data_IF_014547483185
#
_entry.id   IF_014547483185
#
_cell.length_a   1.000
_cell.length_b   1.000
_cell.length_c   1.000
_cell.angle_alpha   90.00
_cell.angle_beta   90.00
_cell.angle_gamma   90.00
#
_symmetry.space_group_name_H-M   'P 1'
#
loop_
_entity.id
_entity.type
_entity.pdbx_description
1 polymer ?
#
# COMPACT_ATOMS: atom_id res chain seq x y z
N UNK A 1 -22.86 33.55 -19.62
CA UNK A 1 -22.38 32.05 -19.67
C UNK A 1 -21.35 31.89 -19.75
N UNK A 2 -20.46 32.10 -21.11
CA UNK A 2 -18.98 32.29 -20.88
C UNK A 2 -17.87 31.74 -20.16
N UNK A 3 -18.44 33.21 -19.22
CA UNK A 3 -17.49 33.40 -18.20
C UNK A 3 -17.69 32.38 -16.72
N UNK A 4 -19.13 31.40 -16.85
CA UNK A 4 -19.12 30.18 -15.87
C UNK A 4 -18.34 29.16 -16.25
N UNK A 5 -18.56 29.03 -17.59
CA UNK A 5 -17.67 27.64 -18.40
C UNK A 5 -16.74 28.05 -18.16
N UNK A 6 -15.92 29.15 -18.28
CA UNK A 6 -14.71 29.45 -18.29
C UNK A 6 -13.99 28.72 -16.64
N UNK A 7 -14.87 29.02 -15.60
CA UNK A 7 -14.61 29.35 -14.36
C UNK A 7 -14.93 27.70 -13.69
N UNK A 8 -15.72 27.05 -14.73
CA UNK A 8 -15.47 25.91 -14.40
C UNK A 8 -14.52 24.86 -14.71
N UNK A 9 -14.43 25.35 -16.37
CA UNK A 9 -13.27 24.14 -16.40
C UNK A 9 -12.28 24.84 -15.57
N UNK A 10 -11.83 26.07 -15.44
CA UNK A 10 -10.49 26.25 -14.35
C UNK A 10 -10.29 25.55 -13.07
N UNK A 11 -11.62 25.03 -12.43
CA UNK A 11 -11.77 24.33 -11.20
C UNK A 11 -11.35 23.42 -11.61
N UNK A 12 -12.04 22.42 -12.77
CA UNK A 12 -12.02 21.43 -13.13
C UNK A 12 -10.53 20.73 -13.06
N UNK A 13 -9.87 21.43 -13.15
CA UNK A 13 -7.98 21.94 -13.66
C UNK A 13 -7.39 21.11 -12.24
N UNK A 14 -7.90 22.16 -11.29
CA UNK A 14 -7.54 22.33 -9.84
C UNK A 14 -8.05 21.32 -9.18
N UNK A 15 -9.26 20.38 -9.75
CA UNK A 15 -9.11 19.59 -8.52
C UNK A 15 -8.63 18.10 -9.10
N UNK A 16 -7.89 17.90 -10.29
CA UNK A 16 -7.19 17.13 -10.87
C UNK A 16 -5.97 17.11 -10.57
N UNK A 17 -5.37 17.78 -9.98
CA UNK A 17 -4.01 17.65 -9.85
C UNK A 17 -3.74 17.09 -8.36
N UNK A 18 -4.57 17.38 -6.93
CA UNK A 18 -4.26 17.26 -5.92
C UNK A 18 -3.79 16.07 -5.08
N UNK A 19 -4.74 14.65 -6.05
CA UNK A 19 -4.52 13.28 -5.33
C UNK A 19 -3.22 12.79 -5.93
N UNK A 20 -3.04 13.13 -7.51
CA UNK A 20 -1.90 12.45 -8.36
C UNK A 20 -0.34 13.08 -7.40
N UNK A 21 -0.15 14.11 -6.86
CA UNK A 21 0.75 14.26 -6.41
C UNK A 21 1.70 13.75 -5.45
N UNK A 22 0.39 13.16 -4.40
CA UNK A 22 1.26 12.77 -2.86
C UNK A 22 1.12 11.14 -2.69
N UNK A 23 0.88 10.24 -3.47
CA UNK A 23 0.99 8.90 -4.06
C UNK A 23 1.13 7.84 -5.31
N UNK A 24 2.52 7.93 -5.28
CA UNK A 24 2.65 7.23 -6.74
C UNK A 24 1.50 5.51 -6.69
N UNK A 25 0.87 5.54 -6.10
CA UNK A 25 -0.13 4.70 -6.61
C UNK A 25 0.83 3.25 -6.45
N UNK A 26 2.34 2.87 -6.21
CA UNK A 26 2.69 1.95 -5.51
C UNK A 26 4.00 1.93 -4.80
N UNK A 27 4.10 0.92 -4.19
CA UNK A 27 4.67 1.38 -2.63
C UNK A 27 5.88 0.45 -2.75
N UNK A 28 6.90 0.85 -2.30
CA UNK A 28 8.02 0.07 -1.91
C UNK A 28 8.08 -0.39 -0.43
N UNK A 29 8.31 -2.15 0.16
CA UNK A 29 7.89 -2.26 1.14
C UNK A 29 9.38 -3.72 1.64
N UNK A 30 9.79 -3.47 2.63
CA UNK A 30 11.36 -4.60 2.96
C UNK A 30 10.77 -5.47 3.91
N UNK A 31 10.52 -6.47 3.34
CA UNK A 31 10.47 -7.47 4.02
C UNK A 31 11.57 -8.28 4.54
N UNK A 32 11.98 -9.18 5.79
CA UNK A 32 13.00 -9.19 6.82
C UNK A 32 12.57 -10.49 7.46
N UNK A 33 13.71 -11.29 7.84
CA UNK A 33 13.37 -12.36 8.73
C UNK A 33 13.23 -11.63 9.91
N UNK A 34 12.72 -12.01 10.98
CA UNK A 34 13.31 -11.22 12.56
C UNK A 34 14.49 -11.88 12.74
N UNK A 35 14.50 -13.02 12.77
CA UNK A 35 16.27 -13.81 13.03
C UNK A 35 17.38 -13.55 12.53
N UNK A 36 17.33 -12.29 11.40
CA UNK A 36 18.02 -11.72 10.22
C UNK A 36 18.75 -12.75 9.52
N UNK A 37 17.90 -14.09 9.19
CA UNK A 37 18.57 -14.93 8.25
C UNK A 37 17.83 -15.15 7.24
N UNK A 38 19.05 -14.98 6.40
CA UNK A 38 18.55 -14.73 4.65
C UNK A 38 18.24 -16.40 4.25
N UNK A 39 17.63 -16.00 2.74
CA UNK A 39 17.18 -17.14 2.06
C UNK A 39 16.25 -18.07 2.61
N UNK A 40 15.22 -17.29 3.21
CA UNK A 40 14.22 -17.70 4.13
C UNK A 40 12.56 -18.05 3.02
N UNK A 41 12.30 -19.05 2.28
CA UNK A 41 11.10 -18.91 1.67
C UNK A 41 10.15 -18.29 1.89
N UNK A 42 9.22 -17.42 1.19
CA UNK A 42 8.18 -17.44 1.36
C UNK A 42 6.94 -16.67 0.25
N UNK A 43 6.30 -16.90 0.64
CA UNK A 43 5.13 -16.60 -1.07
C UNK A 43 4.42 -15.43 -0.24
N UNK A 44 4.27 -14.28 -1.24
CA UNK A 44 3.86 -13.27 -1.22
C UNK A 44 2.89 -13.24 -1.80
N UNK A 45 1.90 -12.49 -1.02
CA UNK A 45 0.42 -12.27 -1.89
C UNK A 45 -0.08 -10.62 -1.89
N UNK A 46 -0.19 -10.14 -3.39
CA UNK A 46 -0.27 -8.91 -3.29
C UNK A 46 -2.02 -8.93 -3.94
N UNK A 47 -2.77 -7.02 -4.50
CA UNK A 47 -3.38 -6.91 -5.19
C UNK A 47 -3.39 -7.84 -6.32
N UNK A 48 -2.34 -7.80 -7.12
CA UNK A 48 -1.98 -7.78 -8.22
C UNK A 48 -1.62 -9.53 -8.49
N UNK A 49 -1.38 -10.42 -7.41
CA UNK A 49 -1.01 -11.94 -7.49
C UNK A 49 0.07 -12.25 -6.08
N UNK A 50 0.03 -13.77 -6.69
CA UNK A 50 0.90 -14.18 -5.24
C UNK A 50 2.06 -14.92 -6.20
N UNK A 51 3.40 -14.52 -5.72
CA UNK A 51 4.67 -15.20 -6.08
C UNK A 51 5.79 -15.42 -4.87
N UNK A 52 6.71 -16.34 -5.30
CA UNK A 52 7.38 -17.13 -4.67
C UNK A 52 8.37 -15.95 -4.12
N UNK A 53 9.14 -15.52 -3.26
CA UNK A 53 10.58 -15.02 -2.53
C UNK A 53 11.98 -15.32 -1.77
N UNK A 54 12.16 -15.02 -1.80
CA UNK A 54 13.34 -15.31 -0.58
C UNK A 54 13.88 -13.93 0.60
N UNK A 55 13.79 -14.09 1.61
CA UNK A 55 13.62 -13.03 2.59
C UNK A 55 15.50 -12.66 2.57
N UNK A 56 15.92 -11.54 2.95
CA UNK A 56 15.01 -10.23 2.95
C UNK A 56 14.22 -10.37 1.37
N UNK A 57 13.53 -9.63 1.02
CA UNK A 57 12.34 -9.22 -0.15
C UNK A 57 12.06 -7.99 -0.16
N UNK A 58 12.33 -7.41 -1.39
CA UNK A 58 11.51 -5.77 -1.53
C UNK A 58 10.17 -6.15 -2.50
N UNK A 59 9.10 -5.66 -1.68
CA UNK A 59 8.28 -6.08 -2.11
C UNK A 59 7.80 -4.56 -3.05
N UNK A 60 7.47 -4.68 -4.19
CA UNK A 60 6.91 -3.20 -4.83
C UNK A 60 4.92 -4.24 -5.07
N UNK A 61 4.15 -3.15 -4.09
CA UNK A 61 2.65 -3.41 -4.24
C UNK A 61 2.11 -1.88 -4.21
N UNK A 62 0.94 -2.44 -5.48
CA UNK A 62 -0.30 -1.12 -5.42
C UNK A 62 -0.71 -0.75 -4.25
N UNK A 63 -0.82 0.26 -3.63
CA UNK A 63 -1.97 0.49 -2.86
C UNK A 63 -3.57 -0.02 -2.95
N UNK A 64 -3.88 -0.73 -2.46
CA UNK A 64 -5.19 -1.45 -1.90
C UNK A 64 -5.66 -2.15 -0.89
N UNK A 65 -6.84 -2.18 -0.79
CA UNK A 65 -7.97 -2.32 -0.23
C UNK A 65 -7.59 -3.72 0.59
N UNK A 66 -7.33 -4.68 -0.05
CA UNK A 66 -6.94 -5.81 -0.12
C UNK A 66 -6.10 -6.35 1.12
N UNK A 67 -4.87 -5.39 1.25
CA UNK A 67 -3.62 -5.75 1.31
C UNK A 67 -2.62 -6.47 1.31
N UNK A 68 -1.63 -6.84 2.11
CA UNK A 68 -0.26 -7.87 1.47
C UNK A 68 -0.21 -8.96 2.69
N UNK A 69 -0.30 -10.35 2.18
CA UNK A 69 0.30 -11.50 2.62
C UNK A 69 1.53 -12.06 2.71
N UNK A 70 1.86 -12.16 3.52
CA UNK A 70 3.56 -12.85 3.70
C UNK A 70 3.02 -14.61 4.24
N UNK A 71 3.32 -14.92 3.43
CA UNK A 71 3.33 -16.75 3.97
C UNK A 71 4.35 -17.31 3.98
N UNK A 72 5.06 -17.96 5.18
CA UNK A 72 6.13 -18.59 5.04
C UNK A 72 6.12 -19.93 4.81
N UNK A 73 7.23 -20.23 4.22
CA UNK A 73 6.62 -21.68 3.65
C UNK A 73 8.19 -22.48 3.12
N UNK A 74 8.93 -21.99 3.95
CA UNK A 74 10.02 -22.71 4.28
C UNK A 74 10.31 -23.50 5.17
N UNK A 75 11.07 -24.54 4.77
CA UNK A 75 10.71 -26.02 5.59
C UNK A 75 11.14 -26.34 7.07
N UNK A 76 12.01 -25.54 7.81
CA UNK A 76 12.61 -24.80 8.85
C UNK A 76 12.05 -24.13 9.57
N UNK A 77 10.82 -23.65 9.29
CA UNK A 77 10.07 -22.82 10.17
C UNK A 77 8.52 -23.02 10.53
N UNK A 78 8.05 -22.41 11.28
CA UNK A 78 6.90 -22.56 11.46
C UNK A 78 6.42 -22.12 10.22
N UNK A 79 5.26 -22.79 9.63
CA UNK A 79 4.40 -22.08 8.16
C UNK A 79 3.31 -20.45 9.68
N UNK A 80 3.40 -19.84 8.92
CA UNK A 80 3.36 -18.41 9.62
C UNK A 80 2.64 -17.36 8.13
N UNK A 81 1.57 -16.87 8.70
CA UNK A 81 1.04 -15.52 7.69
C UNK A 81 1.02 -14.29 8.31
N UNK A 82 1.98 -13.52 7.97
CA UNK A 82 1.56 -12.10 8.55
C UNK A 82 0.87 -11.39 7.63
N UNK A 83 -0.03 -10.75 8.15
CA UNK A 83 -0.87 -9.56 6.97
C UNK A 83 0.14 -8.10 7.22
N UNK A 84 0.12 -7.57 6.46
CA UNK A 84 1.21 -6.50 6.59
C UNK A 84 0.39 -5.12 6.57
N UNK A 85 0.48 -4.49 8.20
CA UNK A 85 -0.09 -3.48 8.58
C UNK A 85 -0.47 -2.43 7.93
N UNK A 86 -1.53 -1.63 7.46
CA UNK A 86 -1.59 -0.26 6.62
C UNK A 86 -2.46 0.47 7.33
N UNK A 87 -2.07 1.37 6.54
CA UNK A 87 -2.57 2.99 7.66
C UNK A 87 -3.39 3.72 6.57
N UNK A 88 -3.99 4.60 6.55
CA UNK A 88 -4.32 5.61 5.85
C UNK A 88 -3.94 7.00 5.65
N UNK A 89 -3.21 6.76 4.55
CA UNK A 89 -1.89 8.11 4.24
C UNK A 89 -2.98 9.63 4.67
N UNK A 90 -1.82 10.09 5.70
CA UNK A 90 -2.12 11.67 5.90
C UNK A 90 -2.89 12.84 4.99
N UNK A 91 -2.87 12.35 3.20
CA UNK A 91 -3.10 13.04 2.54
C UNK A 91 -4.86 13.01 2.03
N UNK A 92 -5.41 11.76 3.13
CA UNK A 92 -6.52 11.71 2.92
C UNK A 92 -7.44 12.51 3.62
N UNK A 93 -6.48 12.92 4.72
CA UNK A 93 -7.33 13.63 5.96
C UNK A 93 -6.88 15.42 5.10
N UNK A 94 -5.79 15.78 4.63
CA UNK A 94 -5.83 16.91 3.40
C UNK A 94 -6.99 17.20 3.27
N UNK A 95 -8.06 16.12 2.05
CA UNK A 95 -8.96 16.24 1.36
C UNK A 95 -10.10 15.85 2.38
N UNK A 96 -10.13 16.29 3.56
CA UNK A 96 -11.28 16.85 4.63
C UNK A 96 -10.90 18.09 5.04
N UNK A 97 -9.77 18.58 5.19
CA UNK A 97 -9.53 19.84 5.66
C UNK A 97 -10.03 21.26 3.83
N UNK A 98 -10.08 20.49 2.78
CA UNK A 98 -10.51 21.21 2.16
C UNK A 98 -11.84 21.04 1.09
N UNK A 99 -12.38 21.64 2.07
CA UNK A 99 -14.07 21.62 2.32
C UNK A 99 -14.72 21.42 1.29
N UNK A 100 -14.04 22.02 -0.16
CA UNK A 100 -14.64 21.77 -1.60
C UNK A 100 -14.62 20.47 -2.28
N UNK A 101 -13.41 19.87 -2.01
CA UNK A 101 -13.17 18.34 -2.04
C UNK A 101 -13.61 17.16 -1.53
N UNK A 102 -14.68 17.25 -0.99
CA UNK A 102 -14.73 16.60 0.56
C UNK A 102 -15.52 15.24 0.30
N UNK A 103 -16.28 15.16 -0.50
CA UNK A 103 -16.87 13.82 -1.16
C UNK A 103 -16.47 13.35 -2.58
N UNK A 104 -16.40 14.20 -3.04
CA UNK A 104 -15.84 13.65 -4.67
C UNK A 104 -14.02 13.11 -4.38
N UNK A 105 -13.16 14.04 -4.04
CA UNK A 105 -11.87 13.19 -3.72
C UNK A 105 -11.70 12.17 -2.28
N UNK A 106 -12.76 11.67 -1.95
CA UNK A 106 -12.26 10.54 -0.67
C UNK A 106 -12.99 9.09 -1.31
N UNK A 107 -13.70 9.22 -2.01
CA UNK A 107 -14.56 8.57 -3.24
C UNK A 107 -13.61 8.33 -3.76
N UNK A 108 -12.51 8.83 -4.75
CA UNK A 108 -11.74 8.64 -5.69
C UNK A 108 -10.85 7.98 -5.01
N UNK A 109 -9.98 8.59 -4.13
CA UNK A 109 -9.12 7.91 -3.31
C UNK A 109 -9.75 6.56 -2.55
N UNK A 110 -10.70 6.18 -2.06
CA UNK A 110 -11.19 5.27 -1.52
C UNK A 110 -11.44 4.09 -3.11
N UNK A 111 -11.77 4.75 -4.00
CA UNK A 111 -11.96 3.48 -4.98
C UNK A 111 -10.84 3.28 -5.54
N UNK A 112 -10.06 3.94 -5.45
CA UNK A 112 -8.40 3.90 -6.46
C UNK A 112 -7.54 2.96 -5.57
N UNK A 113 -7.79 2.80 -4.34
CA UNK A 113 -7.44 2.53 -2.90
C UNK A 113 -6.01 3.00 -2.60
N UNK A 114 -5.39 4.32 -2.94
CA UNK A 114 -4.60 5.50 -2.70
C UNK A 114 -4.91 5.93 -1.42
N UNK A 115 -5.82 5.75 -0.73
CA UNK A 115 -5.94 6.28 0.81
C UNK A 115 -5.40 5.35 1.64
N UNK A 116 -4.51 3.94 0.95
CA UNK A 116 -3.88 3.14 1.87
C UNK A 116 -2.28 3.41 1.64
N UNK A 117 -2.12 2.92 3.01
CA UNK A 117 0.04 3.20 2.94
C UNK A 117 0.09 1.86 3.73
N UNK A 118 0.89 0.81 3.63
CA UNK A 118 1.40 -0.15 4.26
C UNK A 118 2.87 0.39 5.08
N UNK A 119 3.71 -0.44 5.95
CA UNK A 119 4.68 -0.06 6.61
C UNK A 119 5.95 -0.31 5.54
N UNK A 120 6.63 0.38 5.78
CA UNK A 120 7.62 -0.18 4.77
C UNK A 120 8.94 -0.99 5.25
N UNK A 121 8.63 -1.13 6.80
CA UNK A 121 10.40 -2.21 6.85
C UNK A 121 8.62 -3.61 7.48
N UNK A 122 8.78 -4.57 7.17
CA UNK A 122 8.03 -5.77 7.79
C UNK A 122 8.82 -6.83 8.21
N UNK A 123 8.49 -7.26 9.77
CA UNK A 123 9.42 -8.13 10.34
C UNK A 123 8.60 -9.74 10.14
N UNK A 124 9.21 -10.80 9.58
CA UNK A 124 8.59 -11.50 9.70
C UNK A 124 8.83 -12.79 10.91
N UNK A 125 7.94 -12.64 11.78
CA UNK A 125 8.18 -13.68 12.43
C UNK A 125 7.74 -14.70 12.85
N UNK A 126 8.74 -16.36 12.88
CA UNK A 126 8.66 -17.14 12.75
C UNK A 126 9.71 -18.56 13.79
N UNK A 127 9.36 -19.28 14.41
CA UNK A 127 9.66 -20.38 15.29
C UNK A 127 10.65 -21.05 14.08
N UNK A 128 11.93 -21.09 14.45
CA UNK A 128 12.94 -21.91 13.74
C UNK A 128 12.78 -23.43 14.10
N UNK A 129 12.50 -24.64 13.28
CA UNK A 129 12.71 -26.17 13.60
C UNK A 129 13.87 -26.51 13.48
N UNK A 130 14.53 -25.98 12.72
CA UNK A 130 15.78 -27.24 11.94
C UNK A 130 16.98 -26.52 12.97
N UNK A 131 17.44 -25.97 14.25
CA UNK A 131 18.10 -25.97 15.29
C UNK A 131 18.60 -26.97 16.24
#
# INVERSE_FOLDING_TARGET
MKKIVSLIVVMSFFVLSCASIYNSGSQTILAKSADNKEGVDVEITTSTGAYAAKLPAIIVAESSYKGIEIKLTDKCYEPTVLNVNKNITPSFWTNFLLFYGFPFGMLIDAGTGNMWKYDSNVMVHSKNKCN
#
